data_IF_205059227167
#
_entry.id   IF_205059227167
#
_cell.length_a   1.000
_cell.length_b   1.000
_cell.length_c   1.000
_cell.angle_alpha   90.00
_cell.angle_beta   90.00
_cell.angle_gamma   90.00
#
_symmetry.space_group_name_H-M   'P 1'
#
loop_
_entity.id
_entity.type
_entity.pdbx_description
1 polymer ?
#
# COMPACT_ATOMS: atom_id res chain seq x y z
N UNK A 1 11.87 10.56 -30.46
CA UNK A 1 11.15 9.34 -30.39
C UNK A 1 10.32 9.05 -29.01
N UNK A 2 9.05 9.93 -28.61
CA UNK A 2 8.47 10.07 -27.17
C UNK A 2 8.03 8.26 -26.76
N UNK A 3 8.71 8.10 -25.87
CA UNK A 3 8.20 7.21 -24.75
C UNK A 3 6.86 7.67 -24.25
N UNK A 4 5.77 7.09 -24.56
CA UNK A 4 4.41 7.40 -23.86
C UNK A 4 4.69 6.27 -22.25
N UNK A 5 5.32 7.10 -21.31
CA UNK A 5 4.81 6.51 -20.29
C UNK A 5 3.66 6.38 -19.66
N UNK A 6 2.84 4.94 -20.26
CA UNK A 6 1.72 4.83 -19.29
C UNK A 6 1.06 5.34 -18.07
N UNK A 7 0.28 6.02 -18.08
CA UNK A 7 -0.08 6.52 -16.70
C UNK A 7 -1.58 5.73 -16.62
N UNK A 8 -1.06 4.54 -16.42
CA UNK A 8 -2.15 2.90 -15.52
C UNK A 8 -1.19 3.08 -14.24
N UNK A 9 -1.70 3.89 -13.59
CA UNK A 9 -2.38 3.51 -12.24
C UNK A 9 -3.53 4.13 -11.20
N UNK A 10 -3.24 5.65 -11.62
CA UNK A 10 -4.35 6.18 -10.37
C UNK A 10 -5.58 6.90 -10.39
N UNK A 11 -6.54 6.01 -11.73
CA UNK A 11 -7.73 5.97 -11.90
C UNK A 11 -8.19 4.61 -11.84
N UNK A 12 -7.77 3.43 -11.69
CA UNK A 12 -8.27 2.14 -11.28
C UNK A 12 -9.08 2.01 -10.07
N UNK A 13 -8.02 3.08 -9.44
CA UNK A 13 -8.54 2.55 -7.70
C UNK A 13 -9.83 3.74 -7.19
N UNK A 14 -10.30 4.49 -7.75
CA UNK A 14 -11.80 5.37 -7.38
C UNK A 14 -12.72 4.59 -6.90
N UNK A 15 -12.64 3.40 -6.94
CA UNK A 15 -13.63 1.73 -6.66
C UNK A 15 -14.05 2.07 -5.55
N UNK A 16 -12.82 2.16 -4.16
CA UNK A 16 -13.29 1.96 -2.96
C UNK A 16 -14.25 2.70 -2.11
N UNK A 17 -14.73 4.00 -2.61
CA UNK A 17 -15.60 4.72 -2.10
C UNK A 17 -17.34 3.88 -2.46
N UNK A 18 -17.23 3.02 -3.34
CA UNK A 18 -18.48 1.78 -3.33
C UNK A 18 -18.56 0.65 -2.04
N UNK A 19 -17.44 -0.10 -1.87
CA UNK A 19 -17.48 -0.69 -0.77
C UNK A 19 -18.91 -0.28 0.52
N UNK A 20 -18.42 0.63 0.99
CA UNK A 20 -19.07 0.73 2.38
C UNK A 20 -20.32 1.49 2.14
N UNK A 21 -20.73 2.58 0.89
CA UNK A 21 -21.78 3.48 0.82
C UNK A 21 -22.57 2.58 0.01
N UNK A 22 -22.73 1.30 -0.25
CA UNK A 22 -24.03 0.96 -1.18
C UNK A 22 -24.59 0.31 -0.46
N UNK A 23 -24.43 -0.15 1.09
CA UNK A 23 -25.17 -1.33 2.27
C UNK A 23 -26.06 -0.76 1.95
N UNK A 24 -27.43 -0.45 2.17
CA UNK A 24 -28.63 -0.07 2.12
C UNK A 24 -29.04 -1.32 3.28
N UNK A 25 -28.51 -0.94 5.04
CA UNK A 25 -29.25 -1.96 5.75
C UNK A 25 -30.49 -1.49 6.01
N UNK A 26 -31.22 -2.77 5.86
CA UNK A 26 -32.63 -2.68 6.50
C UNK A 26 -32.54 -2.48 8.15
N UNK A 27 -33.42 -1.28 8.24
CA UNK A 27 -33.54 -1.27 9.70
C UNK A 27 -34.93 -1.74 10.06
N UNK A 28 -34.89 -2.75 11.21
CA UNK A 28 -35.95 -3.72 11.74
C UNK A 28 -37.24 -3.08 12.02
N UNK A 29 -38.17 -3.35 11.35
CA UNK A 29 -39.65 -2.86 11.39
C UNK A 29 -39.87 -2.76 12.80
N UNK A 30 -39.51 -3.47 13.84
CA UNK A 30 -39.66 -3.24 15.17
C UNK A 30 -39.30 -2.20 15.88
N UNK A 31 -37.94 -1.79 15.69
CA UNK A 31 -37.51 -0.21 16.31
C UNK A 31 -38.15 0.85 16.12
N UNK A 32 -38.95 0.85 14.83
CA UNK A 32 -40.44 1.87 14.71
C UNK A 32 -41.22 1.66 15.23
N UNK A 33 -41.77 0.95 15.34
CA UNK A 33 -43.10 0.34 16.22
C UNK A 33 -43.70 1.20 17.26
N UNK A 34 -44.87 1.72 17.46
CA UNK A 34 -45.47 2.21 18.71
C UNK A 34 -44.87 1.37 20.17
N UNK A 35 -44.73 0.49 20.92
CA UNK A 35 -44.68 0.03 21.83
C UNK A 35 -46.52 -0.67 22.46
N UNK A 36 -46.79 -2.12 21.68
CA UNK A 36 -48.11 -2.85 22.09
C UNK A 36 -47.92 -3.68 24.01
N UNK A 37 -46.50 -3.69 23.94
CA UNK A 37 -46.04 -4.36 25.10
C UNK A 37 -44.68 -4.36 25.63
N UNK A 38 -44.65 -4.89 26.97
CA UNK A 38 -43.17 -4.76 27.27
C UNK A 38 -41.52 -5.91 26.63
N UNK A 39 -42.29 -6.46 25.92
CA UNK A 39 -41.56 -7.68 25.46
C UNK A 39 -41.19 -6.78 24.00
N UNK A 40 -42.01 -6.70 22.95
CA UNK A 40 -41.93 -5.72 22.17
C UNK A 40 -40.71 -5.04 22.20
N UNK A 41 -41.15 -3.81 23.36
CA UNK A 41 -40.21 -2.54 23.55
C UNK A 41 -38.45 -3.15 23.74
N UNK A 42 -38.97 -4.17 24.61
CA UNK A 42 -37.45 -4.92 25.04
C UNK A 42 -36.75 -5.03 23.91
N UNK A 43 -37.24 -5.72 22.66
CA UNK A 43 -36.88 -6.15 21.50
C UNK A 43 -35.91 -4.90 20.89
N UNK A 44 -37.32 -3.99 21.06
CA UNK A 44 -36.59 -3.06 19.95
C UNK A 44 -35.60 -2.29 20.21
N UNK A 45 -35.06 -2.23 21.81
CA UNK A 45 -34.35 -1.27 22.28
C UNK A 45 -32.77 -2.55 21.67
N UNK A 46 -32.88 -3.73 22.35
CA UNK A 46 -31.94 -4.46 21.83
C UNK A 46 -31.36 -4.41 20.20
N UNK A 47 -32.45 -4.46 19.19
CA UNK A 47 -32.25 -4.11 18.11
C UNK A 47 -31.14 -2.59 17.99
N UNK A 48 -31.84 -1.79 18.22
CA UNK A 48 -31.18 -0.35 18.95
C UNK A 48 -29.71 -0.48 18.94
N UNK A 49 -29.44 -1.05 19.88
CA UNK A 49 -28.06 -1.27 20.59
C UNK A 49 -27.24 -2.09 19.48
N UNK A 50 -27.58 -3.14 18.67
CA UNK A 50 -27.27 -3.89 17.50
C UNK A 50 -27.26 -3.24 16.78
N UNK A 51 -27.67 -2.25 16.10
CA UNK A 51 -27.41 -0.86 15.25
C UNK A 51 -26.70 -0.41 15.32
N UNK A 52 -26.38 0.21 16.18
CA UNK A 52 -25.22 0.97 16.79
C UNK A 52 -24.03 0.89 17.04
N UNK A 53 -23.67 -0.75 17.33
CA UNK A 53 -22.69 -1.84 17.26
C UNK A 53 -22.23 -1.79 15.77
N UNK A 54 -23.28 -2.62 14.82
CA UNK A 54 -22.69 -2.64 13.55
C UNK A 54 -22.04 -1.36 12.83
N UNK A 55 -22.67 -0.10 13.13
CA UNK A 55 -22.45 0.75 12.52
C UNK A 55 -21.05 1.38 13.46
N UNK A 56 -20.69 1.54 14.43
CA UNK A 56 -19.66 1.50 15.39
C UNK A 56 -18.28 0.45 14.58
N UNK A 57 -18.54 -0.59 14.19
CA UNK A 57 -17.97 -1.81 12.90
C UNK A 57 -17.66 -1.17 12.19
N UNK A 58 -18.27 -1.00 11.31
CA UNK A 58 -18.69 -0.39 9.74
C UNK A 58 -17.40 0.64 9.79
N UNK A 59 -17.72 1.68 10.50
CA UNK A 59 -16.94 3.03 10.39
C UNK A 59 -15.71 2.85 10.88
N UNK A 60 -15.22 2.00 11.76
CA UNK A 60 -14.08 1.43 12.08
C UNK A 60 -13.69 0.70 10.56
N UNK A 61 -14.34 -0.61 10.22
CA UNK A 61 -13.23 -1.25 9.32
C UNK A 61 -13.20 -0.48 7.74
N UNK A 62 -14.05 0.25 7.91
CA UNK A 62 -13.75 1.72 6.71
C UNK A 62 -12.78 2.88 6.74
N UNK A 63 -12.31 3.44 8.46
CA UNK A 63 -11.19 3.99 8.55
C UNK A 63 -10.21 2.56 8.38
N UNK A 64 -9.87 1.60 9.21
CA UNK A 64 -8.84 0.59 8.58
C UNK A 64 -8.82 0.60 7.23
N UNK A 65 -9.74 0.18 6.57
CA UNK A 65 -9.76 -0.38 5.27
C UNK A 65 -8.65 1.22 4.38
N UNK A 66 -9.06 2.30 4.58
CA UNK A 66 -8.81 3.81 4.16
C UNK A 66 -7.02 4.03 4.26
N UNK A 67 -6.88 3.56 5.84
CA UNK A 67 -5.66 3.46 5.99
C UNK A 67 -4.61 2.44 5.69
N UNK A 68 -5.18 1.10 5.36
CA UNK A 68 -4.42 0.55 4.32
C UNK A 68 -3.96 0.90 3.62
N UNK A 69 -4.93 1.18 2.68
CA UNK A 69 -4.86 2.00 0.98
C UNK A 69 -4.35 3.28 1.09
N UNK A 70 -3.85 3.96 2.12
CA UNK A 70 -2.97 5.10 1.82
C UNK A 70 -1.64 4.87 2.24
N UNK A 71 -1.35 3.04 3.06
CA UNK A 71 -0.02 2.71 3.62
C UNK A 71 0.49 2.26 2.10
N UNK A 72 -0.54 1.07 1.55
CA UNK A 72 -0.18 0.55 -0.02
C UNK A 72 0.59 2.05 -0.59
N UNK A 73 -0.43 2.92 -0.85
CA UNK A 73 0.21 3.86 -2.15
C UNK A 73 1.46 4.56 -1.63
N UNK A 74 1.84 5.09 -0.06
CA UNK A 74 2.84 5.32 0.29
C UNK A 74 3.91 4.23 0.01
N UNK A 75 3.96 2.54 0.07
CA UNK A 75 5.27 1.84 -0.20
C UNK A 75 5.29 1.58 -1.08
N UNK A 76 3.70 1.77 -2.19
CA UNK A 76 4.21 2.24 -3.85
C UNK A 76 4.69 3.52 -4.49
N UNK A 77 5.17 4.74 -3.76
CA UNK A 77 5.28 5.68 -3.73
C UNK A 77 7.10 5.92 -3.21
N UNK A 78 7.05 5.20 -2.73
CA UNK A 78 8.98 4.47 -2.03
C UNK A 78 9.44 3.38 -3.10
N UNK A 79 8.72 2.61 -3.73
CA UNK A 79 9.25 2.12 -4.91
C UNK A 79 9.91 2.54 -6.04
N UNK A 80 8.84 3.24 -6.33
CA UNK A 80 9.30 4.69 -7.52
C UNK A 80 10.16 5.42 -6.96
N UNK A 81 10.29 5.75 -5.81
CA UNK A 81 11.86 6.56 -5.44
C UNK A 81 13.00 5.16 -5.84
N UNK A 82 12.67 4.03 -5.40
CA UNK A 82 13.86 3.71 -4.82
C UNK A 82 14.11 3.01 -6.61
N UNK A 83 13.43 2.73 -7.10
CA UNK A 83 13.55 2.80 -8.96
C UNK A 83 14.22 3.79 -9.35
N UNK A 84 13.97 4.72 -9.05
CA UNK A 84 14.53 5.91 -9.94
C UNK A 84 15.83 6.23 -9.41
N UNK A 85 16.11 6.57 -8.18
CA UNK A 85 17.76 6.00 -7.88
C UNK A 85 18.15 4.92 -8.87
N UNK A 86 18.10 4.08 -8.61
CA UNK A 86 18.52 2.69 -9.34
C UNK A 86 18.79 3.20 -10.84
N UNK A 87 17.95 3.52 -11.75
CA UNK A 87 18.33 4.00 -12.72
C UNK A 87 19.27 5.35 -12.80
N UNK A 88 19.23 6.25 -12.22
CA UNK A 88 20.22 7.18 -12.30
C UNK A 88 21.31 6.54 -11.26
N UNK A 89 21.33 5.73 -10.86
CA UNK A 89 22.63 5.21 -10.11
C UNK A 89 23.60 4.35 -11.37
N UNK A 90 22.50 3.72 -12.21
CA UNK A 90 22.85 2.96 -13.01
C UNK A 90 23.54 3.72 -14.76
N UNK A 91 23.18 5.10 -15.04
CA UNK A 91 23.54 5.62 -15.40
C UNK A 91 24.78 5.73 -15.22
N UNK A 92 25.21 6.56 -14.02
CA UNK A 92 26.15 7.21 -13.72
C UNK A 92 27.31 6.30 -13.75
N UNK A 93 27.08 4.90 -13.31
CA UNK A 93 27.84 3.60 -13.36
C UNK A 93 28.32 3.16 -14.77
N UNK A 94 27.13 3.62 -15.53
CA UNK A 94 27.30 3.34 -17.07
C UNK A 94 29.07 4.42 -17.86
N UNK A 95 28.65 5.58 -17.64
CA UNK A 95 29.63 6.45 -17.68
C UNK A 95 30.70 6.61 -17.15
N UNK A 96 31.28 5.84 -15.83
CA UNK A 96 32.29 5.99 -14.55
C UNK A 96 32.62 4.65 -15.51
N UNK A 97 32.35 3.29 -16.56
CA UNK A 97 32.50 2.58 -16.80
C UNK A 97 33.38 3.00 -18.13
N UNK A 98 32.37 3.40 -18.93
CA UNK A 98 33.20 4.26 -20.72
C UNK A 98 34.25 4.70 -20.34
N UNK A 99 34.59 6.07 -19.34
CA UNK A 99 35.83 6.56 -18.73
C UNK A 99 36.78 5.50 -17.97
N UNK A 100 36.62 4.89 -17.06
CA UNK A 100 37.60 3.59 -17.00
C UNK A 100 38.09 2.71 -18.17
N UNK A 101 37.27 1.87 -18.84
CA UNK A 101 37.50 1.62 -20.12
C UNK A 101 38.02 2.19 -21.27
N UNK A 102 37.92 3.59 -21.24
CA UNK A 102 38.66 4.83 -22.14
C UNK A 102 39.97 4.52 -21.71
N UNK A 103 40.10 4.85 -20.74
CA UNK A 103 42.19 4.64 -19.66
C UNK A 103 42.59 3.09 -19.86
N UNK A 104 41.53 2.65 -19.99
CA UNK A 104 42.07 0.76 -19.60
C UNK A 104 42.66 0.51 -21.09
N UNK A 105 41.94 0.74 -22.58
CA UNK A 105 42.12 0.67 -23.54
C UNK A 105 43.45 1.80 -24.16
N UNK A 106 43.07 2.95 -23.58
CA UNK A 106 44.49 3.32 -23.91
C UNK A 106 45.69 2.78 -23.34
N UNK A 107 45.68 2.40 -21.75
CA UNK A 107 46.59 1.57 -21.23
C UNK A 107 47.29 0.81 -22.02
N UNK A 108 46.42 -0.11 -22.35
CA UNK A 108 46.74 -1.36 -23.78
C UNK A 108 47.26 -1.17 -24.96
N UNK A 109 46.72 0.12 -25.72
CA UNK A 109 46.78 0.33 -27.32
C UNK A 109 48.34 1.12 -27.13
N UNK A 110 48.33 1.90 -26.10
CA UNK A 110 49.39 3.39 -26.28
C UNK A 110 50.85 2.57 -25.72
N UNK A 111 50.25 1.57 -24.47
CA UNK A 111 51.49 1.36 -23.52
C UNK A 111 51.50 1.48 -22.09
N UNK A 112 52.33 0.79 -21.58
CA UNK A 112 52.71 1.09 -20.15
C UNK A 112 54.31 1.92 -20.49
N UNK A 113 54.73 1.73 -22.08
CA UNK A 113 55.87 1.78 -22.24
C UNK A 113 56.20 3.42 -22.60
N UNK A 114 55.17 3.91 -23.10
CA UNK A 114 55.12 5.41 -23.43
C UNK A 114 55.03 6.49 -22.13
N UNK A 115 54.30 6.11 -21.24
CA UNK A 115 54.76 6.78 -19.94
C UNK A 115 56.11 6.57 -18.89
N UNK A 116 56.45 5.57 -19.02
CA UNK A 116 57.83 5.51 -18.68
C UNK A 116 58.89 5.97 -19.86
N UNK A 117 58.66 5.92 -21.53
CA UNK A 117 59.79 7.09 -21.86
C UNK A 117 59.30 8.29 -21.94
N UNK A 118 58.36 8.75 -21.69
CA UNK A 118 58.13 10.23 -20.87
C UNK A 118 58.97 10.56 -19.88
N UNK A 119 58.93 9.50 -18.61
CA UNK A 119 59.56 10.08 -17.86
C UNK A 119 61.63 9.85 -17.72
N UNK A 120 61.25 8.40 -18.56
CA UNK A 120 62.64 8.26 -18.82
C UNK A 120 63.41 9.47 -20.10
N UNK A 121 62.89 10.11 -20.87
CA UNK A 121 63.11 10.65 -21.38
C UNK A 121 63.42 12.68 -21.65
N UNK A 122 62.99 12.78 -20.31
CA UNK A 122 62.66 13.97 -19.74
C UNK A 122 63.52 15.05 -20.23
N UNK A 123 63.99 16.12 -20.49
CA UNK A 123 65.34 16.64 -20.59
C UNK A 123 65.59 17.43 -19.64
N UNK A 124 64.59 17.47 -18.40
CA UNK A 124 65.31 17.79 -16.88
C UNK A 124 64.52 17.72 -15.85
N UNK A 125 65.16 17.34 -14.53
CA UNK A 125 64.99 16.90 -13.54
C UNK A 125 63.28 17.44 -13.18
N UNK A 126 62.99 18.92 -13.62
CA UNK A 126 62.06 19.94 -13.02
C UNK A 126 60.82 18.88 -14.02
N UNK A 127 61.16 18.86 -15.36
CA UNK A 127 59.99 17.81 -16.46
C UNK A 127 59.84 16.42 -15.62
N UNK A 128 60.87 16.18 -14.94
CA UNK A 128 60.13 14.69 -14.54
C UNK A 128 59.58 14.79 -13.49
N UNK A 129 59.71 15.61 -12.46
CA UNK A 129 58.54 15.64 -11.32
C UNK A 129 57.41 16.25 -11.47
N UNK A 130 57.30 16.81 -12.85
CA UNK A 130 56.24 17.41 -13.40
C UNK A 130 55.39 16.17 -13.71
N UNK A 131 55.75 15.09 -14.81
CA UNK A 131 55.29 13.82 -15.46
C UNK A 131 54.75 12.73 -14.16
N UNK A 132 55.62 12.90 -13.08
CA UNK A 132 55.85 11.96 -11.78
C UNK A 132 54.09 12.54 -11.35
N UNK A 133 54.25 13.73 -11.05
CA UNK A 133 52.69 14.37 -10.41
C UNK A 133 51.66 14.28 -11.04
N UNK A 134 51.70 14.02 -12.35
CA UNK A 134 50.67 14.06 -13.52
C UNK A 134 50.17 12.38 -13.36
N UNK A 135 51.23 11.20 -12.96
CA UNK A 135 51.06 10.15 -13.21
C UNK A 135 50.12 10.08 -11.78
N UNK A 136 50.67 10.61 -10.58
CA UNK A 136 50.08 10.57 -9.43
C UNK A 136 48.67 10.55 -9.56
N UNK A 137 48.56 11.62 -9.97
CA UNK A 137 47.18 12.61 -9.97
C UNK A 137 46.18 11.61 -11.37
N UNK A 138 46.48 11.17 -12.31
CA UNK A 138 46.14 9.91 -12.59
C UNK A 138 45.62 9.02 -12.07
N UNK A 139 46.58 8.60 -11.40
CA UNK A 139 46.20 6.71 -10.40
C UNK A 139 45.25 7.53 -9.62
N UNK A 140 45.65 8.46 -8.71
CA UNK A 140 44.68 8.87 -7.95
C UNK A 140 42.94 8.98 -8.46
N UNK A 141 42.83 9.49 -9.59
CA UNK A 141 41.69 9.89 -10.50
C UNK A 141 41.17 8.29 -10.59
N UNK A 142 42.08 7.59 -11.51
CA UNK A 142 41.57 5.93 -11.00
C UNK A 142 40.77 5.21 -10.28
N UNK A 143 41.72 5.60 -8.83
CA UNK A 143 40.98 5.06 -7.69
C UNK A 143 39.88 5.77 -7.36
N UNK A 144 39.66 6.95 -7.59
CA UNK A 144 38.39 7.38 -7.34
C UNK A 144 37.15 6.96 -8.28
N UNK A 145 37.78 6.89 -9.53
CA UNK A 145 36.23 6.36 -10.16
C UNK A 145 35.82 4.94 -9.74
N UNK A 146 36.90 3.73 -9.64
CA UNK A 146 36.37 2.75 -9.31
C UNK A 146 35.84 2.84 -7.89
N UNK A 147 36.60 3.62 -6.69
CA UNK A 147 35.45 3.75 -5.44
C UNK A 147 34.49 4.40 -5.41
N UNK A 148 34.06 5.27 -6.53
CA UNK A 148 32.86 6.28 -6.43
C UNK A 148 31.68 4.51 -8.00
N UNK A 149 32.47 3.95 -8.49
CA UNK A 149 31.57 3.02 -8.82
C UNK A 149 31.21 1.44 -7.78
N UNK A 150 31.89 1.69 -7.09
CA UNK A 150 31.59 0.48 -6.20
C UNK A 150 30.55 1.22 -5.10
N UNK A 151 31.03 2.25 -4.57
CA UNK A 151 29.77 2.96 -3.75
C UNK A 151 28.29 2.77 -4.29
N UNK A 152 28.35 3.55 -6.01
CA UNK A 152 26.69 3.68 -6.75
C UNK A 152 26.18 1.96 -6.91
N UNK A 153 27.30 1.20 -7.32
CA UNK A 153 26.62 -0.41 -6.65
C UNK A 153 26.04 -0.60 -5.70
N UNK A 154 26.82 -0.47 -4.48
CA UNK A 154 26.12 -0.94 -3.04
C UNK A 154 25.18 -0.23 -2.82
N UNK A 155 25.18 0.90 -2.88
CA UNK A 155 23.45 2.21 -2.95
C UNK A 155 22.77 0.96 -3.89
N UNK A 156 22.72 0.97 -5.08
CA UNK A 156 22.13 0.26 -5.69
C UNK A 156 21.47 -1.53 -5.14
N UNK A 157 22.23 -2.23 -4.38
CA UNK A 157 21.90 -2.99 -4.05
C UNK A 157 20.84 -2.87 -2.89
N UNK A 158 21.39 -1.61 -1.87
CA UNK A 158 20.20 -1.11 -1.08
C UNK A 158 18.64 -0.64 -1.13
N UNK A 159 19.15 0.03 -2.59
CA UNK A 159 17.77 -0.06 -3.34
C UNK A 159 16.67 -0.96 -3.66
N UNK A 160 17.47 -1.76 -3.87
CA UNK A 160 16.93 -3.07 -4.45
C UNK A 160 16.07 -3.91 -3.60
N UNK A 161 17.13 -3.49 -2.14
CA UNK A 161 16.49 -4.36 -0.82
C UNK A 161 15.29 -3.57 -0.24
N UNK A 162 15.44 -2.16 -0.73
CA UNK A 162 14.32 -1.42 -0.45
C UNK A 162 12.85 -1.67 -1.11
N UNK A 163 13.09 -1.49 -2.42
CA UNK A 163 12.20 -1.40 -3.24
C UNK A 163 11.40 -3.01 -2.77
N UNK A 164 12.28 -4.09 -2.66
CA UNK A 164 11.74 -5.50 -2.37
C UNK A 164 10.90 -5.50 -0.98
N UNK A 165 11.44 -4.82 0.10
CA UNK A 165 10.70 -4.49 1.25
C UNK A 165 9.30 -3.97 1.25
N UNK A 166 9.26 -3.09 0.14
CA UNK A 166 8.25 -1.88 -0.13
C UNK A 166 7.18 -2.67 -0.81
N UNK A 167 7.66 -3.49 -1.76
CA UNK A 167 6.83 -4.24 -2.61
C UNK A 167 5.86 -5.66 -1.88
N UNK A 168 6.51 -5.93 -0.78
CA UNK A 168 6.04 -6.47 -0.24
C UNK A 168 5.08 -6.48 1.10
N UNK A 169 5.43 -4.91 1.53
CA UNK A 169 4.46 -4.37 2.10
C UNK A 169 3.38 -3.69 1.35
N UNK A 170 3.67 -3.09 0.30
CA UNK A 170 2.54 -2.68 -0.73
C UNK A 170 1.59 -4.03 -0.76
N UNK A 171 1.88 -5.29 -1.12
CA UNK A 171 1.14 -6.40 -1.19
C UNK A 171 0.26 -6.56 -0.33
N UNK A 172 1.27 -6.96 1.14
CA UNK A 172 0.45 -7.01 2.42
C UNK A 172 -0.69 -5.68 2.94
N UNK A 173 -0.84 -4.41 2.43
CA UNK A 173 -1.76 -3.71 2.97
C UNK A 173 -3.01 -4.20 1.77
N UNK A 174 -2.51 -4.39 0.48
CA UNK A 174 -3.61 -4.39 -0.43
C UNK A 174 -4.23 -6.30 0.23
N UNK A 175 -3.76 -7.24 0.57
CA UNK A 175 -4.40 -8.20 0.95
C UNK A 175 -4.97 -7.65 2.23
N UNK A 176 -4.78 -6.72 3.76
CA UNK A 176 -5.21 -6.34 4.68
C UNK A 176 -6.82 -5.55 4.25
N UNK A 177 -6.51 -4.71 3.49
CA UNK A 177 -7.49 -4.01 2.84
C UNK A 177 -8.87 -4.73 2.26
N UNK A 178 -8.79 -5.87 1.15
CA UNK A 178 -9.21 -6.67 0.97
C UNK A 178 -10.14 -7.71 2.03
N UNK A 179 -9.35 -8.03 3.19
CA UNK A 179 -9.36 -8.96 4.86
C UNK A 179 -10.57 -7.43 4.95
N UNK A 180 -10.63 -6.63 5.35
CA UNK A 180 -11.22 -5.92 6.25
C UNK A 180 -12.43 -5.38 4.68
N UNK A 181 -12.64 -5.38 4.06
CA UNK A 181 -13.37 -5.18 3.06
C UNK A 181 -14.48 -6.77 3.05
N UNK A 182 -14.06 -7.57 2.99
CA UNK A 182 -14.49 -9.11 3.13
C UNK A 182 -15.07 -9.30 4.71
N UNK A 183 -14.68 -8.98 5.74
CA UNK A 183 -15.23 -8.73 7.06
C UNK A 183 -16.58 -8.26 7.09
N UNK A 184 -16.39 -6.69 6.32
CA UNK A 184 -17.58 -5.94 6.66
C UNK A 184 -18.61 -5.94 5.68
N UNK A 185 -17.98 -6.93 4.58
CA UNK A 185 -19.67 -7.48 3.86
C UNK A 185 -20.35 -8.46 4.87
N UNK A 186 -19.16 -9.44 5.49
CA UNK A 186 -19.97 -10.65 6.31
C UNK A 186 -20.57 -9.88 7.43
N UNK A 187 -20.24 -8.92 8.04
CA UNK A 187 -20.74 -7.97 9.20
C UNK A 187 -22.15 -7.74 8.46
N UNK A 188 -22.86 -7.26 7.49
CA UNK A 188 -23.20 -6.70 7.07
C UNK A 188 -24.79 -7.99 6.74
N UNK A 189 -23.69 -9.41 6.05
CA UNK A 189 -24.86 -9.90 6.33
C UNK A 189 -25.50 -10.50 7.17
N UNK A 190 -24.66 -11.04 8.42
CA UNK A 190 -24.94 -11.35 9.41
C UNK A 190 -25.77 -10.23 9.89
N UNK A 191 -25.62 -9.41 10.21
CA UNK A 191 -26.78 -8.11 10.70
C UNK A 191 -28.16 -8.47 10.38
N UNK A 192 -28.20 -7.94 8.46
CA UNK A 192 -29.16 -8.49 7.86
C UNK A 192 -29.90 -9.83 8.05
N UNK A 193 -29.20 -10.71 8.00
CA UNK A 193 -30.53 -12.03 8.70
C UNK A 193 -30.84 -12.05 10.13
N UNK A 194 -30.12 -11.10 11.03
CA UNK A 194 -30.45 -11.21 12.51
C UNK A 194 -31.49 -10.01 12.30
N UNK A 195 -31.53 -9.28 11.87
CA UNK A 195 -32.65 -8.60 11.39
C UNK A 195 -33.38 -8.98 10.99
N UNK A 196 -33.92 -9.67 10.03
CA UNK A 196 -34.99 -10.91 9.60
C UNK A 196 -35.69 -11.91 10.61
N UNK A 197 -34.67 -12.29 11.57
CA UNK A 197 -35.10 -13.06 12.52
C UNK A 197 -35.81 -12.21 13.25
N UNK A 198 -35.21 -11.17 14.20
CA UNK A 198 -36.05 -10.02 14.86
C UNK A 198 -37.21 -9.85 14.45
N UNK A 199 -37.44 -9.29 13.21
CA UNK A 199 -38.84 -9.23 12.75
C UNK A 199 -39.75 -9.78 12.15
N UNK A 200 -39.33 -11.79 12.70
CA UNK A 200 -40.26 -12.49 12.53
C UNK A 200 -40.71 -12.71 14.10
N UNK A 201 -39.92 -12.80 15.05
CA UNK A 201 -40.10 -13.01 16.23
C UNK A 201 -41.11 -11.89 16.92
N UNK A 202 -40.74 -10.56 16.54
CA UNK A 202 -42.10 -9.60 16.60
C UNK A 202 -43.32 -10.16 16.39
N UNK A 203 -43.43 -10.75 14.61
CA UNK A 203 -44.35 -10.47 14.28
C UNK A 203 -45.44 -12.09 14.56
N UNK A 204 -44.27 -13.00 14.99
CA UNK A 204 -45.14 -13.97 16.12
C UNK A 204 -45.85 -13.50 17.22
N UNK A 205 -45.07 -12.44 17.89
CA UNK A 205 -45.08 -11.96 18.98
C UNK A 205 -46.88 -11.00 19.42
N UNK A 206 -46.59 -10.47 18.52
CA UNK A 206 -47.96 -9.48 17.95
C UNK A 206 -48.97 -10.22 17.63
N UNK A 207 -49.02 -11.20 16.65
CA UNK A 207 -49.79 -12.25 16.48
C UNK A 207 -50.30 -13.20 17.56
N UNK A 208 -49.34 -13.43 18.35
CA UNK A 208 -49.87 -14.38 20.02
C UNK A 208 -50.65 -13.52 20.97
N UNK A 209 -49.85 -12.39 20.94
CA UNK A 209 -51.09 -10.71 21.55
C UNK A 209 -52.21 -10.63 21.42
N UNK A 210 -52.56 -10.59 20.03
CA UNK A 210 -53.51 -10.55 19.52
C UNK A 210 -55.01 -11.68 19.45
N UNK A 211 -54.63 -12.74 19.11
CA UNK A 211 -55.15 -14.21 19.81
C UNK A 211 -55.38 -14.11 21.41
N UNK A 212 -54.40 -13.83 22.31
CA UNK A 212 -55.13 -14.01 23.67
C UNK A 212 -55.76 -12.56 23.99
N UNK A 213 -55.92 -11.47 23.05
CA UNK A 213 -56.87 -10.73 23.61
C UNK A 213 -58.20 -10.80 22.46
N UNK A 214 -58.30 -11.34 21.86
CA UNK A 214 -59.59 -11.64 21.02
C UNK A 214 -60.36 -12.62 22.21
N UNK A 215 -59.56 -14.01 22.44
CA UNK A 215 -59.88 -15.11 23.43
C UNK A 215 -60.54 -14.41 24.43
N UNK A 216 -59.52 -13.51 25.33
CA UNK A 216 -60.41 -12.55 26.34
C UNK A 216 -61.67 -12.18 26.48
N UNK A 217 -61.42 -11.22 25.28
CA UNK A 217 -63.09 -10.64 24.52
C UNK A 217 -64.19 -11.29 24.54
N UNK A 218 -64.21 -12.91 23.55
CA UNK A 218 -64.82 -13.84 23.74
C UNK A 218 -65.17 -14.57 24.81
N UNK A 219 -64.44 -14.47 25.49
CA UNK A 219 -64.51 -15.12 27.40
C UNK A 219 -65.35 -14.14 27.71
N UNK A 220 -65.16 -12.58 27.53
CA UNK A 220 -65.74 -11.47 28.44
C UNK A 220 -67.77 -11.76 27.89
N UNK A 221 -67.60 -12.01 26.95
CA UNK A 221 -68.96 -11.93 25.68
C UNK A 221 -70.05 -13.16 25.92
N UNK A 222 -69.31 -14.46 26.95
CA UNK A 222 -70.33 -15.65 27.05
C UNK A 222 -70.62 -15.56 28.60
N UNK A 223 -70.29 -14.68 29.38
CA UNK A 223 -70.69 -14.23 31.03
C UNK A 223 -71.76 -13.00 30.58
#
# INVERSE_FOLDING_TARGET
MAANKTNLTRRAFIGGAAAFGAVSIAVPRVALAEPTSADVQAQADAARVKLDDMQKRLNQASDDYYTALEEHDTATAKMDEAQAKIDDNNVKIAELQESLGGRARGMYRDGQITFLDVLLGSSSFDDFLKNWDILQTLNESDANLVAQTKTLREDNEKQKAEYQAQADTAKQKMDEAEAIKNEAEGLVEQYQAEVDSLDAEVAELVEQERQAAAEAEAARQRE
#
